data_IF_614654450714
#
_entry.id   IF_614654450714
#
_cell.length_a   1.000
_cell.length_b   1.000
_cell.length_c   1.000
_cell.angle_alpha   90.00
_cell.angle_beta   90.00
_cell.angle_gamma   90.00
#
_symmetry.space_group_name_H-M   'P 1'
#
loop_
_entity.id
_entity.type
_entity.pdbx_description
1 polymer ?
#
# COMPACT_ATOMS: atom_id res chain seq x y z
N UNK A 1 -15.51 7.52 -21.60
CA UNK A 1 -14.54 6.59 -20.58
C UNK A 1 -15.54 7.50 -19.32
N UNK A 2 -16.02 6.43 -18.41
CA UNK A 2 -16.37 7.27 -16.84
C UNK A 2 -15.46 7.73 -15.58
N UNK A 3 -14.15 6.48 -16.05
CA UNK A 3 -12.82 6.91 -15.51
C UNK A 3 -11.50 7.31 -16.21
N UNK A 4 -10.96 8.03 -16.33
CA UNK A 4 -9.60 8.39 -16.62
C UNK A 4 -8.46 8.52 -15.68
N UNK A 5 -7.21 7.93 -15.81
CA UNK A 5 -6.34 8.40 -15.23
C UNK A 5 -5.17 8.55 -15.65
N UNK A 6 -4.50 9.30 -15.46
CA UNK A 6 -2.68 10.00 -15.71
C UNK A 6 -1.75 9.16 -14.81
N UNK A 7 -0.97 8.39 -15.61
CA UNK A 7 0.19 7.74 -15.06
C UNK A 7 1.32 8.32 -15.25
N UNK A 8 2.01 8.94 -14.66
CA UNK A 8 3.50 8.89 -14.57
C UNK A 8 4.58 8.82 -13.53
N UNK A 9 5.56 8.26 -14.65
CA UNK A 9 6.45 7.76 -13.48
C UNK A 9 7.08 8.95 -12.63
N UNK A 10 7.54 9.15 -11.58
CA UNK A 10 8.29 9.88 -10.34
C UNK A 10 9.80 9.62 -10.59
N UNK A 11 9.96 8.83 -10.09
CA UNK A 11 11.78 8.45 -9.84
C UNK A 11 11.83 7.07 -10.09
N UNK A 12 13.02 6.72 -10.08
CA UNK A 12 13.42 4.39 -10.34
C UNK A 12 13.66 4.52 -8.82
N UNK A 13 13.54 3.54 -8.35
CA UNK A 13 13.79 2.85 -7.38
C UNK A 13 15.04 1.92 -7.88
N UNK A 14 16.73 2.24 -7.19
CA UNK A 14 17.25 1.90 -7.02
C UNK A 14 17.61 0.84 -5.38
N UNK A 15 18.77 0.12 -5.81
CA UNK A 15 19.12 -0.88 -4.67
C UNK A 15 20.35 -1.36 -4.99
N UNK A 16 21.34 -0.67 -4.54
CA UNK A 16 22.87 -1.35 -4.82
C UNK A 16 23.16 -0.10 -6.08
N UNK A 17 23.59 -1.09 -7.21
CA UNK A 17 23.70 -0.78 -8.54
C UNK A 17 22.80 -0.85 -9.58
N UNK A 18 21.66 -1.96 -8.88
CA UNK A 18 20.41 -1.98 -9.76
C UNK A 18 19.20 -1.07 -9.75
N UNK A 19 18.38 -1.29 -11.11
CA UNK A 19 16.94 -0.59 -10.96
C UNK A 19 16.00 -1.71 -10.47
N UNK A 20 15.45 -1.70 -9.30
CA UNK A 20 14.94 -2.91 -8.93
C UNK A 20 13.11 -2.34 -9.57
N UNK A 21 12.64 -1.04 -9.90
CA UNK A 21 11.11 -0.83 -9.83
C UNK A 21 11.50 0.96 -10.19
N UNK A 22 10.29 1.16 -10.29
CA UNK A 22 9.66 2.69 -10.50
C UNK A 22 8.15 3.50 -9.51
N UNK A 23 8.89 4.22 -9.04
CA UNK A 23 8.10 4.70 -8.34
C UNK A 23 6.88 5.72 -9.18
N UNK A 24 5.48 5.41 -9.00
CA UNK A 24 4.27 6.06 -9.82
C UNK A 24 3.41 6.60 -9.31
N UNK A 25 3.07 7.85 -9.80
CA UNK A 25 1.90 8.89 -9.16
C UNK A 25 0.98 8.49 -10.34
N UNK A 26 -0.27 8.15 -10.08
CA UNK A 26 -1.44 8.54 -10.99
C UNK A 26 -2.47 9.32 -10.18
N UNK A 27 -3.11 10.30 -11.18
CA UNK A 27 -3.99 11.33 -10.78
C UNK A 27 -5.09 10.92 -11.51
N UNK A 28 -6.21 11.20 -11.04
CA UNK A 28 -7.45 10.68 -11.37
C UNK A 28 -8.13 11.98 -12.35
N UNK A 29 -7.87 11.93 -13.80
CA UNK A 29 -7.87 13.49 -14.25
C UNK A 29 -10.02 13.55 -14.55
N UNK A 30 -10.17 12.52 -14.55
CA UNK A 30 -11.87 12.42 -14.88
C UNK A 30 -12.71 10.85 -13.90
N UNK A 31 -13.57 11.64 -13.01
CA UNK A 31 -14.01 10.55 -12.27
C UNK A 31 -15.51 11.18 -12.42
N UNK A 32 -16.58 10.28 -12.74
CA UNK A 32 -17.80 10.61 -12.99
C UNK A 32 -18.62 9.66 -11.52
N UNK A 33 -18.12 8.99 -10.98
CA UNK A 33 -18.88 8.75 -9.48
C UNK A 33 -18.17 8.98 -8.38
N UNK A 34 -17.13 9.65 -8.30
CA UNK A 34 -16.73 10.37 -6.77
C UNK A 34 -15.67 11.43 -7.39
N UNK A 35 -15.44 12.50 -6.39
CA UNK A 35 -14.50 13.62 -7.07
C UNK A 35 -12.95 13.26 -7.76
N UNK A 36 -13.06 14.44 -8.59
CA UNK A 36 -11.95 13.70 -9.51
C UNK A 36 -10.70 14.50 -9.10
N UNK A 37 -9.46 14.55 -9.51
CA UNK A 37 -8.21 15.31 -9.40
C UNK A 37 -7.71 14.20 -8.14
N UNK A 38 -8.25 13.05 -7.45
CA UNK A 38 -7.41 12.40 -6.31
C UNK A 38 -6.07 11.97 -6.96
N UNK A 39 -5.16 11.79 -6.36
CA UNK A 39 -3.66 11.62 -6.49
C UNK A 39 -3.29 10.37 -5.81
N UNK A 40 -2.78 8.93 -6.25
CA UNK A 40 -2.17 7.85 -5.51
C UNK A 40 -0.48 7.76 -5.91
N UNK A 41 -0.01 7.42 -5.09
CA UNK A 41 1.43 7.14 -5.39
C UNK A 41 1.50 5.55 -4.79
N UNK A 42 2.62 4.45 -5.65
CA UNK A 42 2.49 3.58 -5.50
C UNK A 42 3.93 3.06 -6.09
N UNK A 43 4.81 2.13 -5.37
CA UNK A 43 5.71 1.26 -6.23
C UNK A 43 5.81 0.65 -6.81
N UNK A 44 5.83 0.29 -8.28
CA UNK A 44 6.03 -1.14 -9.34
C UNK A 44 7.33 -1.72 -8.92
N UNK A 45 7.83 -2.86 -8.37
CA UNK A 45 8.72 -3.47 -8.79
C UNK A 45 9.33 -4.51 -10.11
N UNK A 46 9.66 -4.45 -10.62
CA UNK A 46 9.88 -4.97 -11.76
C UNK A 46 9.78 -6.78 -11.76
N UNK A 47 8.98 -7.57 -12.25
CA UNK A 47 8.93 -8.88 -12.05
C UNK A 47 8.01 -9.06 -11.37
N UNK A 48 7.40 -8.21 -10.17
CA UNK A 48 6.31 -8.87 -8.84
C UNK A 48 5.57 -8.19 -9.26
N UNK A 49 5.59 -6.60 -10.14
CA UNK A 49 3.96 -5.53 -9.82
C UNK A 49 3.92 -4.51 -9.06
N UNK A 50 2.94 -4.31 -8.88
CA UNK A 50 2.82 -3.33 -7.99
C UNK A 50 2.57 -3.73 -6.68
N UNK A 51 3.68 -3.09 -5.44
CA UNK A 51 3.39 -3.46 -4.08
C UNK A 51 2.76 -3.09 -2.85
N UNK A 52 1.57 -4.00 -3.09
CA UNK A 52 0.69 -3.95 -2.34
C UNK A 52 1.33 -3.49 -0.88
N UNK A 53 2.09 -4.45 -0.19
CA UNK A 53 2.84 -4.31 1.02
C UNK A 53 3.37 -3.17 1.03
N UNK A 54 4.36 -1.96 0.41
CA UNK A 54 4.65 -0.97 0.39
C UNK A 54 3.48 0.13 0.97
N UNK A 55 2.27 -0.31 0.17
CA UNK A 55 1.18 0.83 -0.03
C UNK A 55 0.43 1.15 1.64
N UNK A 56 0.52 -0.52 2.15
CA UNK A 56 -0.20 -0.82 3.73
C UNK A 56 1.08 0.07 4.11
N UNK A 57 2.25 0.16 4.45
CA UNK A 57 2.75 0.69 5.20
C UNK A 57 3.01 2.03 4.96
N UNK A 58 2.99 3.21 3.63
CA UNK A 58 2.97 4.27 4.12
C UNK A 58 1.51 4.35 4.32
N UNK A 59 -0.06 3.85 3.82
CA UNK A 59 -1.10 4.43 4.67
C UNK A 59 -1.38 4.23 6.15
N UNK A 60 -1.05 3.21 6.57
CA UNK A 60 -0.28 3.02 7.74
C UNK A 60 0.31 3.76 8.63
N UNK A 61 1.58 3.99 8.29
CA UNK A 61 2.03 5.76 8.95
C UNK A 61 1.46 6.70 9.28
N UNK A 62 0.93 6.66 7.81
CA UNK A 62 -0.06 8.19 7.00
C UNK A 62 -1.86 8.06 8.44
N UNK A 63 -2.02 7.05 8.52
CA UNK A 63 -3.10 6.93 9.43
C UNK A 63 -2.73 6.70 10.98
N UNK A 64 -1.72 6.81 10.97
CA UNK A 64 -1.12 6.30 12.47
C UNK A 64 -1.52 5.29 13.26
N UNK A 65 -2.01 4.00 12.16
CA UNK A 65 -1.73 2.73 12.74
C UNK A 65 -0.93 2.15 12.49
N UNK A 66 0.25 2.26 12.84
CA UNK A 66 1.47 2.08 12.31
C UNK A 66 2.34 3.37 13.23
N UNK A 67 3.35 2.57 14.10
CA UNK A 67 4.30 3.81 14.92
C UNK A 67 5.57 2.90 14.39
N UNK A 68 6.24 4.46 13.92
CA UNK A 68 7.81 4.37 13.76
C UNK A 68 8.53 5.11 14.80
N UNK A 69 9.27 4.34 15.38
CA UNK A 69 10.33 4.05 16.36
C UNK A 69 11.84 4.59 15.78
N UNK A 70 11.82 5.52 15.43
CA UNK A 70 13.58 5.86 14.78
C UNK A 70 13.52 5.12 13.20
N UNK A 71 14.13 3.95 12.77
CA UNK A 71 14.32 3.08 11.52
C UNK A 71 13.49 1.71 11.77
N UNK A 72 12.77 1.94 13.41
CA UNK A 72 12.18 0.61 13.40
C UNK A 72 10.10 0.68 13.44
N UNK A 73 10.03 0.03 12.92
CA UNK A 73 7.96 0.03 12.35
C UNK A 73 7.45 -1.22 13.59
N UNK A 74 6.40 -0.32 14.10
CA UNK A 74 5.80 -2.01 15.37
C UNK A 74 4.36 -1.33 14.81
N UNK A 75 3.91 -2.34 15.13
CA UNK A 75 1.95 -2.06 14.83
C UNK A 75 1.32 -3.19 16.23
N UNK A 76 0.84 -2.09 16.92
CA UNK A 76 0.53 -2.83 18.12
C UNK A 76 1.99 -2.80 18.86
N UNK A 77 2.22 -3.99 19.14
CA UNK A 77 3.08 -4.59 20.01
C UNK A 77 4.17 -5.36 18.92
N UNK A 78 3.94 -5.96 17.91
CA UNK A 78 4.77 -6.79 16.92
C UNK A 78 5.42 -5.35 16.33
N UNK A 79 7.05 -5.88 16.40
CA UNK A 79 8.36 -4.91 15.43
C UNK A 79 8.11 -5.68 14.61
N UNK A 80 8.17 -4.99 13.24
CA UNK A 80 8.06 -5.54 11.89
C UNK A 80 9.49 -6.06 11.68
N UNK A 81 10.26 -5.24 12.34
CA UNK A 81 12.25 -5.27 11.59
C UNK A 81 12.57 -3.92 11.20
N UNK A 82 13.54 -3.53 11.21
CA UNK A 82 14.53 -2.41 10.72
C UNK A 82 14.31 -1.97 9.13
N UNK A 83 13.36 -1.08 9.16
CA UNK A 83 13.67 -0.44 7.35
C UNK A 83 12.56 -0.74 6.84
N UNK A 84 11.99 -0.36 5.89
CA UNK A 84 11.09 -0.13 5.01
C UNK A 84 10.76 -1.83 4.35
N UNK A 85 11.94 -2.18 4.11
CA UNK A 85 12.09 -3.54 2.84
C UNK A 85 12.11 -4.91 3.98
N UNK A 86 12.28 -4.54 5.38
CA UNK A 86 12.34 -5.76 6.28
C UNK A 86 10.85 -6.12 6.47
N UNK A 87 10.18 -4.56 6.48
CA UNK A 87 8.73 -4.67 6.25
C UNK A 87 7.96 -5.37 5.25
N UNK A 88 8.24 -5.40 4.48
CA UNK A 88 7.30 -5.57 3.33
C UNK A 88 7.66 -7.16 2.70
N UNK A 89 8.94 -7.73 3.75
CA UNK A 89 9.23 -9.03 3.66
C UNK A 89 7.99 -9.40 4.57
N UNK A 90 8.41 -8.96 6.02
CA UNK A 90 7.21 -9.67 6.74
C UNK A 90 6.14 -9.93 6.64
N UNK A 91 5.31 -8.81 5.68
CA UNK A 91 4.37 -8.69 5.55
C UNK A 91 3.47 -9.97 4.53
N UNK A 92 4.55 -9.93 3.54
CA UNK A 92 4.44 -10.47 2.03
C UNK A 92 4.44 -12.37 3.04
N UNK A 93 5.12 -12.88 4.36
CA UNK A 93 5.21 -13.99 4.95
C UNK A 93 3.88 -13.70 5.46
N UNK A 94 3.47 -13.01 6.59
CA UNK A 94 2.40 -12.96 7.13
C UNK A 94 1.22 -12.23 6.31
N UNK A 95 0.46 -12.98 5.47
CA UNK A 95 -0.73 -12.14 4.90
C UNK A 95 -2.36 -11.99 5.78
N UNK A 96 -2.15 -12.47 6.85
CA UNK A 96 -2.65 -12.10 8.10
C UNK A 96 -3.28 -10.91 8.54
N UNK A 97 -1.97 -10.67 8.92
CA UNK A 97 -1.27 -9.14 9.90
C UNK A 97 -1.64 -7.75 8.44
N UNK A 98 -0.97 -8.35 7.28
CA UNK A 98 -1.40 -7.24 6.19
C UNK A 98 -2.77 -6.89 5.69
N UNK A 99 -3.88 -7.93 5.81
CA UNK A 99 -5.27 -7.89 5.65
C UNK A 99 -5.83 -6.92 7.28
N UNK A 100 -5.63 -7.52 8.14
CA UNK A 100 -5.93 -6.80 9.17
C UNK A 100 -5.55 -5.31 9.21
N UNK A 101 -4.67 -5.01 8.98
CA UNK A 101 -4.01 -3.64 8.42
C UNK A 101 -4.44 -2.58 7.49
N UNK A 102 -4.89 -3.57 6.47
CA UNK A 102 -5.62 -2.89 5.37
C UNK A 102 -7.08 -2.51 5.73
N UNK A 103 -7.86 -3.88 6.86
CA UNK A 103 -8.79 -3.58 7.25
C UNK A 103 -9.33 -2.45 8.30
N UNK A 104 -8.48 -1.98 8.86
CA UNK A 104 -8.26 -1.06 9.87
C UNK A 104 -8.15 0.59 9.08
N UNK A 105 -7.07 0.38 7.81
CA UNK A 105 -7.04 1.58 6.97
C UNK A 105 -8.48 2.47 6.66
N UNK A 106 -9.01 1.29 5.38
CA UNK A 106 -10.42 1.05 5.06
C UNK A 106 -11.13 1.50 6.21
N UNK A 107 -11.40 1.00 7.28
CA UNK A 107 -12.17 1.16 8.03
C UNK A 107 -12.03 2.86 8.66
N UNK A 108 -11.48 3.73 8.77
CA UNK A 108 -10.84 4.94 9.15
C UNK A 108 -10.81 6.12 7.56
N UNK A 109 -10.79 5.54 6.78
CA UNK A 109 -11.49 5.57 5.37
C UNK A 109 -13.12 5.90 4.74
N UNK A 110 -13.53 5.71 5.66
CA UNK A 110 -14.85 5.34 5.46
C UNK A 110 -15.45 4.25 4.48
N UNK A 111 -14.32 3.70 3.56
CA UNK A 111 -14.76 2.51 2.65
C UNK A 111 -14.20 1.61 3.38
N UNK A 112 -15.84 0.86 4.25
CA UNK A 112 -15.75 -0.10 4.75
C UNK A 112 -16.12 -1.08 3.56
N UNK A 113 -14.95 -2.31 3.62
CA UNK A 113 -15.38 -3.52 3.22
C UNK A 113 -16.19 -4.31 3.84
N UNK A 114 -17.53 -4.43 3.66
CA UNK A 114 -18.45 -5.12 4.29
C UNK A 114 -18.01 -6.59 3.81
N UNK A 115 -17.63 -7.62 4.80
CA UNK A 115 -16.68 -8.89 4.74
C UNK A 115 -17.16 -9.67 3.77
N UNK A 116 -17.12 -9.48 2.53
CA UNK A 116 -17.56 -10.97 1.62
C UNK A 116 -16.60 -11.93 2.16
N UNK A 117 -16.85 -12.41 3.42
CA UNK A 117 -16.41 -14.13 3.91
C UNK A 117 -17.70 -14.89 3.89
N UNK A 118 -18.24 -14.77 2.84
CA UNK A 118 -19.18 -15.93 2.20
C UNK A 118 -19.19 -16.25 0.92
N UNK A 119 -18.45 -16.94 -0.13
CA UNK A 119 -18.87 -18.20 0.02
C UNK A 119 -17.45 -19.11 -0.76
N UNK A 120 -17.33 -20.00 -0.36
CA UNK A 120 -16.27 -20.94 -1.00
C UNK A 120 -15.93 -22.38 0.38
N UNK A 121 -17.12 -22.87 0.38
CA UNK A 121 -17.47 -24.13 0.89
C UNK A 121 -18.45 -24.86 0.16
N UNK A 122 -17.93 -25.63 -0.68
CA UNK A 122 -19.07 -26.80 -1.18
C UNK A 122 -17.30 -27.36 -1.91
#
# INVERSE_FOLDING_TARGET
>A
STIRMDIRRKASIKKDENDIGINVKVKVVKNKLAPPFKEANFDIIFGTGISKEGDIIDLGLKYDILRKSGVWISYNDIKFGQGRENCKTYLRKHPKIADEIENKILSITGLSKETNKEVNKK
#
